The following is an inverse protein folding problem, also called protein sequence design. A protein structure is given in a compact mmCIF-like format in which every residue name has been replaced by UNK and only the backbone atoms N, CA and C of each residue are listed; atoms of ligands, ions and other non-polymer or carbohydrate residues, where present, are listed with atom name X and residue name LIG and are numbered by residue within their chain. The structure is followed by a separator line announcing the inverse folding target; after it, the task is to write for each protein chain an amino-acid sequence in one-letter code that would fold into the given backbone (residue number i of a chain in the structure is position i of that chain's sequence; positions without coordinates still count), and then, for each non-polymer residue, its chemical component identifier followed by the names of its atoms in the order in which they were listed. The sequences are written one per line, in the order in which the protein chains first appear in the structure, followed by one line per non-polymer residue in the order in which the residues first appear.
data_IF_247822529849
#
_entry.id   IF_247822529849
#
_cell.length_a   1.000
_cell.length_b   1.000
_cell.length_c   1.000
_cell.angle_alpha   90.00
_cell.angle_beta   90.00
_cell.angle_gamma   90.00
#
_symmetry.space_group_name_H-M   'P 1'
#
loop_
_entity.id
_entity.type
_entity.pdbx_description
1 polymer ?
#
# COMPACT_ATOMS: atom_id res chain seq x y z
N UNK A 1 14.21 -22.92 -3.68
CA UNK A 1 13.01 -22.54 -2.89
C UNK A 1 13.51 -22.96 -1.31
N UNK A 2 14.11 -23.75 -0.95
CA UNK A 2 15.13 -23.73 0.75
C UNK A 2 15.54 -22.31 1.12
N UNK A 3 16.27 -21.51 -0.28
CA UNK A 3 17.11 -20.23 -0.21
C UNK A 3 15.93 -19.26 -0.11
N UNK A 4 14.66 -19.51 -0.38
CA UNK A 4 13.63 -18.18 -0.19
C UNK A 4 13.15 -17.85 1.23
N UNK A 5 12.95 -19.14 1.66
CA UNK A 5 12.32 -19.05 2.99
C UNK A 5 13.22 -18.74 3.89
N UNK A 6 14.33 -19.45 3.66
CA UNK A 6 15.79 -18.99 4.85
C UNK A 6 15.86 -17.59 4.98
N UNK A 7 15.91 -17.12 3.74
CA UNK A 7 16.06 -15.45 3.44
C UNK A 7 14.60 -14.62 4.33
N UNK A 8 13.99 -15.27 3.98
CA UNK A 8 12.08 -14.45 4.31
C UNK A 8 12.29 -14.31 6.19
N UNK A 9 12.64 -15.65 6.59
CA UNK A 9 12.82 -15.72 7.84
C UNK A 9 13.90 -15.09 8.47
N UNK A 10 15.32 -14.96 7.90
CA UNK A 10 16.09 -13.91 8.20
C UNK A 10 16.09 -12.44 8.43
N UNK A 11 14.93 -12.02 7.43
CA UNK A 11 14.64 -10.30 7.37
C UNK A 11 13.39 -10.50 8.33
N UNK A 12 12.27 -11.51 8.98
CA UNK A 12 10.94 -11.77 9.80
C UNK A 12 11.62 -11.30 11.14
N UNK A 13 12.88 -12.11 11.71
CA UNK A 13 13.33 -12.50 12.62
C UNK A 13 13.42 -11.27 13.41
N UNK A 14 14.41 -10.19 13.36
CA UNK A 14 13.86 -9.23 13.71
C UNK A 14 13.27 -8.00 13.64
N UNK A 15 12.22 -7.94 13.03
CA UNK A 15 10.98 -7.26 13.37
C UNK A 15 9.70 -7.66 13.77
N UNK A 16 9.69 -9.10 14.04
CA UNK A 16 8.39 -9.78 14.43
C UNK A 16 8.03 -9.14 15.80
N UNK A 17 8.65 -8.95 16.43
CA UNK A 17 8.40 -8.56 18.08
C UNK A 17 7.83 -7.20 17.78
N UNK A 18 8.43 -6.28 17.19
CA UNK A 18 8.16 -4.83 16.87
C UNK A 18 6.62 -4.73 15.85
N UNK A 19 6.58 -5.70 14.94
CA UNK A 19 5.17 -6.14 14.37
C UNK A 19 4.16 -6.37 15.09
N UNK A 20 4.53 -7.55 15.88
CA UNK A 20 3.57 -8.25 16.69
C UNK A 20 3.04 -6.73 18.32
N UNK A 21 3.87 -6.31 18.53
CA UNK A 21 3.59 -5.29 19.68
C UNK A 21 2.64 -3.79 18.94
N UNK A 22 2.93 -4.05 17.46
CA UNK A 22 2.22 -2.74 16.52
C UNK A 22 1.11 -3.69 16.89
N UNK A 23 0.65 -4.69 16.17
CA UNK A 23 -0.46 -4.88 16.01
C UNK A 23 -0.96 -5.41 16.94
N UNK A 24 -0.81 -5.62 18.50
CA UNK A 24 -2.02 -5.70 19.42
C UNK A 24 -1.90 -4.35 19.67
N UNK A 25 -1.16 -3.43 19.88
CA UNK A 25 -1.40 -1.92 20.23
C UNK A 25 -3.04 -1.39 19.64
N UNK A 26 -2.62 -1.61 17.90
CA UNK A 26 -3.57 -1.15 16.80
C UNK A 26 -4.89 -1.48 17.46
N UNK A 27 -4.75 -3.20 17.36
CA UNK A 27 -5.99 -3.85 17.32
C UNK A 27 -6.96 -3.29 18.87
N UNK A 28 -6.16 -2.94 20.07
CA UNK A 28 -6.57 -2.62 21.62
C UNK A 28 -7.14 -1.25 20.94
N UNK A 29 -6.52 -0.35 20.24
CA UNK A 29 -7.13 1.16 20.07
C UNK A 29 -8.14 1.03 19.32
N UNK A 30 -8.11 0.37 17.65
CA UNK A 30 -9.55 0.05 17.25
C UNK A 30 -10.86 -0.55 18.04
N UNK A 31 -10.57 -1.48 19.25
CA UNK A 31 -11.37 -1.35 19.72
C UNK A 31 -12.04 -0.73 21.19
N UNK A 32 -11.17 -0.40 21.76
CA UNK A 32 -11.15 0.43 23.06
C UNK A 32 -11.70 1.92 22.52
N UNK A 33 -10.59 2.64 21.57
CA UNK A 33 -11.57 4.02 21.15
C UNK A 33 -12.77 4.26 21.10
N UNK A 34 -13.52 3.33 20.16
CA UNK A 34 -15.01 2.86 19.73
C UNK A 34 -15.81 3.25 21.56
N UNK A 35 -15.40 2.30 22.36
CA UNK A 35 -16.22 2.04 23.81
C UNK A 35 -15.84 3.59 24.43
N UNK A 36 -14.45 4.00 24.64
CA UNK A 36 -14.35 5.05 24.96
C UNK A 36 -14.91 6.48 24.67
N UNK A 37 -15.18 6.64 23.37
CA UNK A 37 -15.74 7.78 23.46
C UNK A 37 -17.23 7.53 22.75
N UNK A 38 -18.30 6.26 23.45
CA UNK A 38 -19.29 6.16 22.87
C UNK A 38 -19.86 6.13 24.90
N UNK A 39 -18.83 5.80 25.54
CA UNK A 39 -19.00 5.82 27.08
C UNK A 39 -19.38 7.40 27.57
N UNK A 40 -18.08 7.99 27.28
CA UNK A 40 -17.37 9.02 27.56
C UNK A 40 -18.08 10.71 27.04
N UNK A 41 -18.25 10.48 25.51
CA UNK A 41 -18.30 11.67 24.58
C UNK A 41 -20.32 11.09 24.14
N UNK A 42 -21.36 11.31 25.22
CA UNK A 42 -22.27 11.40 24.84
C UNK A 42 -22.91 12.56 23.16
N UNK A 43 -21.81 13.08 23.34
CA UNK A 43 -22.30 14.45 22.32
C UNK A 43 -22.41 13.71 20.80
N UNK A 44 -21.98 12.48 20.33
CA UNK A 44 -22.14 11.63 19.10
C UNK A 44 -22.95 11.11 19.35
N UNK A 45 -24.48 11.00 18.68
CA UNK A 45 -25.54 10.02 18.55
C UNK A 45 -25.61 9.42 17.87
N UNK A 46 -23.91 8.80 17.79
CA UNK A 46 -23.54 8.12 16.26
C UNK A 46 -22.73 6.48 17.41
N UNK A 47 -23.46 5.26 16.55
CA UNK A 47 -23.09 3.98 17.44
C UNK A 47 -21.68 3.78 17.63
N UNK A 48 -21.31 2.93 18.82
CA UNK A 48 -20.06 2.49 18.68
C UNK A 48 -19.66 1.69 17.53
N UNK A 49 -20.78 1.18 16.51
CA UNK A 49 -20.16 0.43 15.55
C UNK A 49 -19.63 1.14 14.10
N UNK A 50 -20.51 2.67 14.31
CA UNK A 50 -20.05 3.69 12.79
C UNK A 50 -18.82 3.99 13.38
N UNK A 51 -18.99 4.43 15.05
CA UNK A 51 -16.95 5.07 14.83
C UNK A 51 -16.23 3.74 15.08
N UNK A 52 -16.14 2.98 15.35
CA UNK A 52 -15.25 2.12 15.01
C UNK A 52 -15.40 1.35 13.43
N UNK A 53 -16.12 1.60 12.78
CA UNK A 53 -16.15 1.16 11.15
C UNK A 53 -15.21 2.38 10.84
N UNK A 54 -15.94 3.62 11.05
CA UNK A 54 -15.30 4.74 10.74
C UNK A 54 -13.34 4.73 10.97
N UNK A 55 -13.42 4.49 12.13
CA UNK A 55 -11.83 4.40 12.62
C UNK A 55 -11.20 3.51 11.81
N UNK A 56 -11.93 2.49 11.26
CA UNK A 56 -11.39 0.89 11.02
C UNK A 56 -10.91 1.66 8.92
N UNK A 57 -11.82 2.09 8.92
CA UNK A 57 -11.70 2.86 7.30
C UNK A 57 -10.73 4.45 7.27
N UNK A 58 -10.28 4.79 8.14
CA UNK A 58 -9.58 5.83 8.37
C UNK A 58 -7.95 4.72 8.57
N UNK A 59 -7.79 4.06 9.24
CA UNK A 59 -6.88 3.05 9.60
C UNK A 59 -6.33 2.25 8.34
N UNK A 60 -7.44 1.63 7.30
CA UNK A 60 -7.16 0.94 6.27
C UNK A 60 -6.58 1.68 4.88
N UNK A 61 -6.92 3.44 5.49
CA UNK A 61 -6.43 4.17 4.69
C UNK A 61 -4.74 4.85 4.79
N UNK A 62 -4.68 4.65 6.07
CA UNK A 62 -3.33 4.72 6.35
C UNK A 62 -2.77 3.84 6.53
N UNK A 63 -3.21 2.29 6.30
CA UNK A 63 -2.48 1.27 6.30
C UNK A 63 -1.65 0.94 4.54
N UNK A 64 -1.90 1.74 3.88
CA UNK A 64 -0.96 2.15 2.49
C UNK A 64 0.23 2.14 3.02
N UNK A 65 0.22 2.83 3.80
CA UNK A 65 2.17 3.58 4.58
C UNK A 65 2.67 2.30 4.64
N UNK A 66 1.85 1.14 5.71
CA UNK A 66 2.74 -0.30 6.09
C UNK A 66 3.76 -0.55 5.19
N UNK A 67 3.24 -0.86 4.29
CA UNK A 67 4.18 -1.99 3.17
C UNK A 67 5.50 -0.85 2.95
N UNK A 68 5.32 0.22 2.28
CA UNK A 68 6.39 1.11 2.37
C UNK A 68 7.35 1.34 3.53
N UNK A 69 6.92 1.58 4.78
CA UNK A 69 7.34 2.30 5.72
C UNK A 69 8.29 0.65 6.30
N UNK A 70 7.63 -0.33 5.82
CA UNK A 70 8.46 -1.95 6.67
C UNK A 70 9.60 -2.04 5.46
N UNK A 71 9.05 -2.13 4.53
CA UNK A 71 10.05 -2.02 2.97
C UNK A 71 11.47 -1.09 3.29
N UNK A 72 11.27 0.34 3.34
CA UNK A 72 12.09 1.41 3.69
C UNK A 72 13.15 1.04 4.94
N UNK A 73 12.85 1.07 5.92
CA UNK A 73 13.52 0.14 7.43
C UNK A 73 14.29 -0.88 6.68
N UNK A 74 13.24 -1.97 6.58
CA UNK A 74 14.33 -3.20 5.73
C UNK A 74 15.53 -2.92 5.01
N UNK A 75 15.32 -2.15 3.85
CA UNK A 75 15.69 -1.46 3.14
C UNK A 75 17.61 -0.68 3.52
N UNK A 76 17.19 0.18 4.44
CA UNK A 76 18.15 1.50 5.06
C UNK A 76 18.81 0.32 6.32
N UNK A 77 18.00 -0.61 6.74
CA UNK A 77 18.85 -1.11 8.13
C UNK A 77 20.20 -2.01 7.04
N UNK A 78 19.39 -2.01 6.09
CA UNK A 78 21.03 -3.57 5.10
C UNK A 78 21.43 -2.34 4.28
N UNK A 79 21.38 -1.36 4.33
CA UNK A 79 21.84 -0.23 3.37
C UNK A 79 23.39 0.21 3.99
N UNK A 80 23.18 -0.15 5.38
CA UNK A 80 24.23 0.91 6.38
C UNK A 80 24.79 -0.55 7.07
N UNK A 81 25.00 -2.07 6.30
CA UNK A 81 25.99 -2.76 6.11
C UNK A 81 26.31 -3.39 5.00
N UNK A 82 27.18 -2.52 4.48
CA UNK A 82 27.92 -2.91 3.14
C UNK A 82 28.08 -4.70 3.03
N UNK A 83 28.91 -5.12 3.99
CA UNK A 83 28.92 -6.26 3.60
C UNK A 83 28.29 -7.63 3.78
N UNK A 84 27.03 -7.69 4.07
CA UNK A 84 25.74 -8.15 3.44
C UNK A 84 25.51 -8.16 2.40
N UNK A 85 25.88 -6.89 1.27
CA UNK A 85 25.54 -6.90 0.13
C UNK A 85 26.51 -7.50 -0.89
N UNK A 86 28.00 -7.13 -0.42
CA UNK A 86 29.27 -7.64 -0.72
C UNK A 86 28.95 -9.40 -0.51
N UNK A 87 29.40 -10.01 0.70
CA UNK A 87 29.30 -11.55 0.67
C UNK A 87 28.12 -12.41 0.30
N UNK A 88 26.73 -11.77 -0.07
CA UNK A 88 25.51 -12.63 -0.30
C UNK A 88 25.81 -13.17 -1.58
N UNK A 89 25.68 -14.68 -1.42
CA UNK A 89 25.24 -15.61 -2.93
C UNK A 89 24.33 -15.25 -3.63
N UNK A 90 23.15 -14.57 -2.70
CA UNK A 90 22.07 -14.20 -3.59
C UNK A 90 22.04 -12.92 -4.43
N UNK A 91 21.37 -12.74 -5.57
CA UNK A 91 21.68 -12.01 -6.56
C UNK A 91 20.44 -11.27 -5.82
N UNK A 92 20.69 -9.35 -5.80
CA UNK A 92 20.09 -8.39 -5.66
C UNK A 92 18.54 -8.28 -6.06
N UNK A 93 17.86 -8.73 -7.19
CA UNK A 93 16.69 -8.98 -7.33
C UNK A 93 16.01 -9.74 -6.27
N UNK A 94 16.28 -11.21 -5.77
CA UNK A 94 15.88 -12.14 -4.54
C UNK A 94 16.29 -11.02 -3.68
N UNK A 95 17.33 -10.49 -3.29
CA UNK A 95 17.42 -9.47 -1.69
C UNK A 95 16.55 -8.46 -1.39
N UNK A 96 15.97 -8.38 -2.41
CA UNK A 96 14.94 -6.83 -2.59
C UNK A 96 14.00 -7.33 -2.54
N UNK A 97 13.29 -8.69 -3.94
CA UNK A 97 12.57 -9.16 -3.77
C UNK A 97 11.59 -9.67 -2.40
N UNK A 98 12.45 -10.48 -1.46
CA UNK A 98 12.53 -10.67 -0.37
C UNK A 98 11.68 -9.85 0.54
N UNK A 99 11.74 -8.49 0.65
CA UNK A 99 11.76 -7.45 0.98
C UNK A 99 10.53 -7.10 1.26
N UNK A 100 10.40 -6.66 -0.48
CA UNK A 100 9.06 -6.44 -1.09
C UNK A 100 7.94 -7.33 -0.55
N UNK A 101 8.43 -8.50 -0.69
CA UNK A 101 7.15 -9.62 -0.13
C UNK A 101 7.04 -9.46 0.79
N UNK A 102 8.08 -9.72 1.97
CA UNK A 102 7.42 -9.73 3.42
C UNK A 102 6.72 -8.14 3.91
N UNK A 103 7.27 -7.15 3.59
CA UNK A 103 6.92 -5.73 3.72
C UNK A 103 5.17 -6.05 2.84
N UNK A 104 4.81 -6.52 1.87
CA UNK A 104 3.31 -6.66 1.40
C UNK A 104 2.82 -7.74 2.43
N UNK A 105 3.51 -8.85 2.71
CA UNK A 105 2.74 -9.69 3.76
C UNK A 105 2.47 -8.52 5.08
N UNK A 106 3.02 -8.18 5.51
CA UNK A 106 2.90 -6.94 6.52
C UNK A 106 1.74 -5.86 6.28
N UNK A 107 1.86 -5.09 5.07
CA UNK A 107 0.74 -4.58 5.07
C UNK A 107 -0.82 -5.38 4.39
N UNK A 108 -0.52 -6.68 3.95
CA UNK A 108 -1.91 -7.12 4.02
C UNK A 108 -2.58 -7.34 5.24
N UNK A 109 -1.31 -8.14 6.20
CA UNK A 109 -2.17 -8.36 7.50
C UNK A 109 -2.59 -6.90 8.48
N UNK A 110 -1.98 -5.92 7.99
CA UNK A 110 -2.72 -4.94 8.82
C UNK A 110 -3.74 -4.17 8.09
N UNK A 111 -4.25 -4.65 6.90
CA UNK A 111 -5.65 -4.49 6.47
C UNK A 111 -6.41 -5.69 7.03
N UNK A 112 -6.16 -6.81 6.78
CA UNK A 112 -6.92 -7.63 7.61
C UNK A 112 -6.85 -7.72 9.21
N UNK A 113 -6.56 -6.89 9.95
CA UNK A 113 -6.84 -6.65 11.23
C UNK A 113 -8.04 -5.86 10.88
N UNK A 114 -8.43 -4.66 10.11
CA UNK A 114 -9.35 -4.13 10.37
C UNK A 114 -10.75 -4.87 9.69
N UNK A 115 -10.40 -5.75 8.38
CA UNK A 115 -11.76 -6.41 8.56
C UNK A 115 -11.94 -7.27 9.60
N UNK A 116 -11.50 -7.53 10.66
CA UNK A 116 -11.33 -8.75 11.41
C UNK A 116 -12.16 -7.60 12.44
N UNK A 117 -11.56 -6.48 13.02
CA UNK A 117 -12.37 -5.71 13.84
C UNK A 117 -13.50 -5.32 13.43
N UNK A 118 -13.92 -4.68 12.37
CA UNK A 118 -15.27 -4.66 11.54
C UNK A 118 -16.21 -5.92 11.97
N UNK A 119 -15.56 -7.07 11.64
CA UNK A 119 -16.41 -8.24 11.80
C UNK A 119 -16.78 -8.51 13.27
N UNK A 120 -15.95 -8.26 13.83
CA UNK A 120 -16.37 -8.57 15.46
C UNK A 120 -17.13 -7.43 15.71
N UNK A 121 -17.06 -6.39 15.94
CA UNK A 121 -18.02 -5.54 15.83
C UNK A 121 -19.32 -5.46 15.35
N UNK A 122 -19.52 -6.04 14.14
CA UNK A 122 -20.82 -6.31 13.42
C UNK A 122 -21.20 -7.75 14.11
N UNK A 123 -20.92 -8.32 14.57
CA UNK A 123 -21.14 -9.61 15.57
C UNK A 123 -21.69 -8.79 16.82
N UNK A 124 -20.84 -7.94 17.97
CA UNK A 124 -21.53 -8.05 18.78
C UNK A 124 -22.85 -7.13 18.88
N UNK A 125 -22.59 -5.97 17.96
CA UNK A 125 -23.80 -4.89 17.49
C UNK A 125 -24.90 -5.30 16.97
N UNK A 126 -25.72 -6.86 16.81
CA UNK A 126 -26.46 -7.05 15.89
C UNK A 126 -26.88 -6.50 14.57
N UNK A 127 -26.31 -5.53 13.85
CA UNK A 127 -26.34 -4.62 12.81
C UNK A 127 -27.26 -5.76 11.56
N UNK A 128 -28.27 -4.75 10.88
CA UNK A 128 -28.79 -5.63 9.86
C UNK A 128 -27.61 -6.42 8.77
N UNK A 129 -28.29 -7.61 8.23
CA UNK A 129 -27.46 -8.25 7.44
C UNK A 129 -27.15 -7.66 5.67
N UNK A 130 -28.03 -6.35 5.89
CA UNK A 130 -27.93 -5.72 4.38
C UNK A 130 -26.62 -5.09 4.70
N UNK A 131 -26.89 -4.18 5.38
CA UNK A 131 -25.60 -3.33 5.90
C UNK A 131 -24.13 -4.20 5.80
N UNK A 132 -24.25 -5.58 6.24
CA UNK A 132 -23.01 -5.98 6.00
C UNK A 132 -22.94 -6.74 4.61
N UNK A 133 -24.13 -6.80 3.86
CA UNK A 133 -22.93 -7.49 2.17
C UNK A 133 -22.78 -6.05 1.59
N UNK A 134 -23.21 -5.10 1.92
CA UNK A 134 -22.64 -3.72 1.26
C UNK A 134 -21.31 -3.32 1.97
N UNK A 135 -21.17 -3.54 3.12
CA UNK A 135 -19.99 -3.49 3.76
C UNK A 135 -18.85 -4.31 3.32
N UNK A 136 -18.95 -5.53 3.08
CA UNK A 136 -18.12 -6.62 2.54
C UNK A 136 -17.66 -6.17 1.06
N UNK A 137 -18.95 -6.09 0.20
CA UNK A 137 -18.78 -5.39 -1.34
C UNK A 137 -17.74 -4.32 -0.94
N UNK A 138 -18.41 -2.96 -1.11
CA UNK A 138 -17.19 -1.53 -1.29
C UNK A 138 -16.24 -1.79 0.18
N UNK A 139 -16.37 -2.70 1.02
CA UNK A 139 -15.37 -2.63 1.72
C UNK A 139 -14.05 -3.28 0.72
N UNK A 140 -14.36 -4.53 0.36
CA UNK A 140 -13.11 -5.22 -0.31
C UNK A 140 -12.88 -4.73 -1.68
N UNK A 141 -13.44 -4.04 -2.43
CA UNK A 141 -12.85 -3.05 -3.97
C UNK A 141 -12.27 -2.08 -3.23
N UNK A 142 -12.33 -1.11 -1.68
CA UNK A 142 -11.68 -0.17 -0.80
C UNK A 142 -10.06 -0.69 -0.85
N UNK A 143 -10.25 -1.94 0.15
CA UNK A 143 -9.10 -2.19 0.53
C UNK A 143 -7.95 -3.10 -0.46
N UNK A 144 -8.67 -3.50 -1.60
CA UNK A 144 -7.74 -3.72 -2.87
C UNK A 144 -7.25 -2.74 -3.27
N UNK A 145 -7.85 -1.66 -3.40
CA UNK A 145 -7.46 -0.67 -4.66
C UNK A 145 -6.18 -0.04 -3.39
N UNK A 146 -6.58 0.21 -2.30
CA UNK A 146 -5.57 1.13 -1.42
C UNK A 146 -4.49 -0.32 -1.57
N UNK A 147 -4.73 -1.40 -1.25
CA UNK A 147 -3.56 -2.48 -1.40
C UNK A 147 -2.73 -2.51 -2.78
N UNK A 148 -3.34 -2.10 -3.60
CA UNK A 148 -2.43 -2.19 -5.15
C UNK A 148 -1.93 -0.80 -5.15
N UNK A 149 -2.54 0.40 -4.64
CA UNK A 149 -1.73 1.69 -4.45
C UNK A 149 -0.84 1.70 -3.65
N UNK A 150 -0.52 0.50 -2.75
CA UNK A 150 0.94 0.50 -1.60
C UNK A 150 2.19 -0.12 -2.25
N UNK A 151 1.60 -0.92 -2.84
CA UNK A 151 2.63 -1.68 -3.75
C UNK A 151 3.22 -0.89 -5.16
N UNK A 152 2.55 0.12 -5.40
CA UNK A 152 2.75 1.25 -6.75
C UNK A 152 3.42 2.10 -5.93
N UNK A 153 3.42 2.58 -4.89
CA UNK A 153 3.89 3.55 -3.88
C UNK A 153 5.35 2.78 -3.26
N UNK A 154 5.24 1.47 -3.04
CA UNK A 154 6.60 0.95 -2.78
C UNK A 154 7.78 0.92 -3.38
N UNK A 155 7.08 0.37 -4.85
CA UNK A 155 7.95 0.25 -6.35
C UNK A 155 8.76 1.52 -6.70
N UNK A 156 8.07 2.64 -7.00
CA UNK A 156 8.36 3.65 -7.39
C UNK A 156 9.42 4.36 -6.48
N UNK A 157 8.76 4.35 -5.02
CA UNK A 157 9.64 5.13 -4.01
C UNK A 157 11.01 4.11 -3.75
N UNK A 158 10.87 2.91 -3.93
CA UNK A 158 12.18 2.57 -4.51
C UNK A 158 13.08 2.59 -5.04
N UNK A 159 12.11 2.65 -6.65
CA UNK A 159 13.14 3.13 -7.71
C UNK A 159 14.52 4.73 -7.71
N UNK A 160 12.96 5.57 -6.67
CA UNK A 160 14.00 6.61 -6.47
C UNK A 160 15.04 7.13 -5.47
N UNK A 161 14.60 5.97 -4.25
CA UNK A 161 15.51 5.75 -3.16
C UNK A 161 16.53 5.25 -3.58
N UNK A 162 16.56 4.45 -4.68
CA UNK A 162 17.98 3.54 -5.40
C UNK A 162 18.73 5.13 -6.45
N UNK A 163 17.99 5.96 -6.72
CA UNK A 163 18.48 7.30 -7.67
C UNK A 163 19.18 7.87 -6.94
N UNK A 164 18.33 8.51 -5.42
CA UNK A 164 19.21 8.80 -4.30
C UNK A 164 20.55 8.43 -4.28
N UNK A 165 20.45 7.07 -3.64
CA UNK A 165 21.84 6.75 -3.27
C UNK A 165 22.87 6.84 -4.59
N UNK A 166 22.04 6.82 -5.90
CA UNK A 166 23.54 6.75 -6.76
C UNK A 166 23.47 8.70 -7.22
N UNK A 167 23.42 9.19 -6.87
CA UNK A 167 23.00 10.47 -7.08
C UNK A 167 24.28 11.10 -5.64
N UNK A 168 24.19 10.25 -4.46
CA UNK A 168 24.75 11.00 -3.20
C UNK A 168 26.09 10.91 -2.84
N UNK A 169 27.17 10.45 -3.68
CA UNK A 169 28.72 10.02 -3.51
C UNK A 169 28.77 11.30 -4.32
N UNK A 170 28.19 12.30 -5.78
CA UNK A 170 28.51 13.41 -6.48
C UNK A 170 28.52 14.69 -6.03
N UNK A 171 26.84 14.62 -4.66
CA UNK A 171 26.59 16.13 -4.26
C UNK A 171 26.15 15.89 -3.07
N UNK A 172 26.28 14.78 -2.03
CA UNK A 172 26.14 14.83 -0.52
C UNK A 172 24.42 14.92 -0.32
N UNK A 173 24.51 15.86 0.24
CA UNK A 173 23.43 16.46 1.01
C UNK A 173 22.12 16.90 -0.02
N UNK A 174 22.62 17.41 -1.13
CA UNK A 174 21.64 18.35 -2.49
C UNK A 174 21.15 16.95 -3.60
N UNK A 175 21.53 16.01 -3.21
CA UNK A 175 20.98 14.57 -3.72
C UNK A 175 19.60 14.45 -3.34
N UNK A 176 19.16 14.62 -2.22
CA UNK A 176 17.75 14.68 -2.16
C UNK A 176 17.13 15.44 -2.59
N UNK A 177 17.26 16.59 -2.89
CA UNK A 177 16.66 17.71 -3.30
C UNK A 177 16.57 17.64 -5.25
N UNK A 178 17.81 16.86 -5.92
CA UNK A 178 17.53 16.75 -6.56
C UNK A 178 16.79 15.77 -7.31
N UNK A 179 16.70 14.31 -6.36
CA UNK A 179 15.87 13.46 -6.67
C UNK A 179 14.25 13.73 -6.30
N UNK A 180 14.09 14.57 -5.46
CA UNK A 180 12.34 15.03 -5.17
C UNK A 180 12.11 15.82 -6.56
N UNK A 181 13.17 16.83 -6.81
CA UNK A 181 13.03 17.57 -8.57
C UNK A 181 12.75 16.61 -9.28
N UNK A 182 13.11 15.26 -9.50
CA UNK A 182 12.85 14.05 -10.62
C UNK A 182 11.62 13.63 -10.49
N UNK A 183 11.37 13.23 -9.16
CA UNK A 183 9.78 13.05 -9.16
C UNK A 183 8.82 14.08 -9.51
N UNK A 184 8.90 15.08 -9.00
CA UNK A 184 7.85 15.83 -9.46
C UNK A 184 7.35 15.89 -10.94
N UNK A 185 9.29 16.06 -11.59
CA UNK A 185 9.03 16.16 -12.95
C UNK A 185 8.40 14.53 -13.54
N UNK A 186 8.74 13.41 -12.97
CA UNK A 186 8.58 11.76 -13.53
C UNK A 186 7.00 12.08 -13.38
N UNK A 187 6.05 12.86 -12.03
CA UNK A 187 4.66 13.09 -11.99
C UNK A 187 4.18 13.91 -12.97
N UNK A 188 4.80 14.83 -13.36
CA UNK A 188 3.83 15.53 -14.10
C UNK A 188 4.02 15.00 -16.03
N UNK A 189 5.09 14.44 -15.85
CA UNK A 189 5.59 13.20 -17.10
C UNK A 189 4.43 12.54 -17.42
N UNK A 190 4.04 11.66 -16.68
CA UNK A 190 3.01 10.82 -16.33
C UNK A 190 1.82 11.48 -16.63
N UNK A 191 1.65 12.40 -15.70
CA UNK A 191 0.02 13.16 -16.22
C UNK A 191 0.06 13.71 -17.42
N UNK A 192 0.83 13.93 -17.71
CA UNK A 192 0.79 14.47 -20.02
C UNK A 192 0.76 13.52 -20.70
N UNK A 193 1.24 11.88 -20.43
CA UNK A 193 1.53 11.14 -20.84
C UNK A 193 -0.24 10.37 -20.86
N UNK A 194 -0.62 10.50 -19.95
CA UNK A 194 -2.12 9.95 -19.32
C UNK A 194 -3.50 10.37 -20.49
N UNK A 195 -3.25 11.93 -20.19
CA UNK A 195 -3.77 12.65 -20.72
C UNK A 195 -3.80 12.97 -22.19
N UNK A 196 -2.97 12.19 -23.20
CA UNK A 196 -2.58 12.11 -24.75
C UNK A 196 -3.28 11.23 -25.14
N UNK A 197 -3.53 11.21 -26.56
CA UNK A 197 -4.71 10.59 -27.50
C UNK A 197 -4.20 9.11 -27.70
N UNK A 198 -2.60 9.17 -27.36
CA UNK A 198 -2.19 7.69 -27.33
C UNK A 198 -2.12 6.88 -26.27
N UNK A 199 -2.79 7.51 -25.15
CA UNK A 199 -3.00 6.36 -23.88
C UNK A 199 -4.54 5.76 -23.89
N UNK A 200 -5.28 7.06 -24.52
CA UNK A 200 -6.43 6.44 -24.93
C UNK A 200 -7.06 5.95 -25.86
N UNK A 201 -6.03 5.63 -27.19
CA UNK A 201 -6.87 4.56 -28.22
C UNK A 201 -5.84 3.40 -28.05
N UNK A 202 -4.83 3.28 -27.37
CA UNK A 202 -4.05 2.22 -27.16
C UNK A 202 -4.42 1.45 -25.58
N UNK A 203 -4.45 2.14 -24.66
CA UNK A 203 -4.22 1.82 -22.99
C UNK A 203 -5.88 1.66 -22.55
N UNK A 204 -6.41 2.48 -23.15
CA UNK A 204 -7.90 2.50 -22.66
C UNK A 204 -9.16 1.17 -23.08
N UNK A 205 -8.06 0.18 -23.44
CA UNK A 205 -9.01 -0.94 -24.16
C UNK A 205 -9.83 -1.61 -23.32
N UNK A 206 -10.69 -2.56 -23.35
CA UNK A 206 -11.26 -3.42 -22.39
C UNK A 206 -11.62 -2.75 -21.47
N UNK A 207 -12.74 -1.80 -21.81
CA UNK A 207 -13.99 -1.41 -20.52
C UNK A 207 -14.55 -2.28 -19.51
N UNK A 208 -14.74 -2.27 -18.63
CA UNK A 208 -15.44 -3.31 -17.32
C UNK A 208 -16.29 -1.99 -16.50
N UNK A 209 -17.03 -2.24 -16.47
CA UNK A 209 -18.50 -1.00 -15.57
C UNK A 209 -18.58 -1.99 -14.10
N UNK A 210 -17.86 -1.67 -13.22
CA UNK A 210 -18.23 -2.51 -12.13
C UNK A 210 -19.75 -2.37 -11.39
N UNK A 211 -19.99 -1.36 -12.33
CA UNK A 211 -21.80 -0.50 -11.95
C UNK A 211 -22.75 -1.82 -12.19
N UNK A 212 -22.34 -2.24 -12.99
CA UNK A 212 -22.84 -3.42 -13.93
C UNK A 212 -23.29 -4.57 -13.17
N UNK A 213 -22.34 -4.68 -12.14
CA UNK A 213 -22.53 -5.93 -11.36
C UNK A 213 -23.09 -5.98 -9.82
N UNK A 214 -23.48 -4.72 -9.11
CA UNK A 214 -24.38 -4.07 -8.17
C UNK A 214 -24.28 -3.00 -8.03
N UNK A 215 -25.58 -2.37 -8.72
CA UNK A 215 -26.09 -0.88 -8.69
C UNK A 215 -27.25 -0.83 -7.97
N UNK A 216 -26.22 -0.59 -7.00
CA UNK A 216 -27.11 0.15 -5.41
C UNK A 216 -27.21 1.58 -5.76
N UNK A 217 -27.81 2.57 -6.11
CA UNK A 217 -27.93 3.91 -5.74
C UNK A 217 -27.62 4.26 -4.44
N UNK A 218 -26.43 4.76 -4.01
CA UNK A 218 -26.10 5.00 -2.88
C UNK A 218 -26.66 6.18 -2.88
N UNK A 219 -27.89 6.52 -2.55
CA UNK A 219 -28.81 7.71 -2.19
C UNK A 219 -28.54 8.74 -1.45
N UNK A 220 -27.26 8.94 -1.52
CA UNK A 220 -26.69 10.12 -0.49
C UNK A 220 -28.09 11.13 -0.50
N UNK A 221 -28.78 11.28 0.30
CA UNK A 221 -29.89 12.74 0.28
C UNK A 221 -28.85 13.88 0.49
N UNK A 222 -27.46 13.68 0.58
CA UNK A 222 -26.67 14.86 -0.21
C UNK A 222 -26.09 14.52 -1.46
N UNK A 223 -27.20 15.81 -2.21
CA UNK A 223 -27.32 15.56 -3.97
C UNK A 223 -25.95 16.01 -4.50
N UNK A 224 -24.53 16.54 -3.98
CA UNK A 224 -23.52 16.29 -4.50
C UNK A 224 -22.14 15.73 -4.52
N UNK A 225 -22.64 14.19 -4.43
CA UNK A 225 -21.36 13.02 -4.74
C UNK A 225 -22.17 11.91 -5.53
N UNK A 226 -22.59 12.36 -6.69
CA UNK A 226 -22.69 11.07 -7.68
C UNK A 226 -21.71 10.55 -8.16
N UNK A 227 -20.65 9.37 -7.55
CA UNK A 227 -20.06 8.30 -8.44
C UNK A 227 -20.35 8.22 -9.37
N UNK A 228 -20.28 8.98 -10.70
CA UNK A 228 -20.65 8.32 -12.04
C UNK A 228 -19.41 7.64 -12.44
N UNK A 229 -19.23 6.24 -12.61
CA UNK A 229 -18.30 5.55 -12.98
C UNK A 229 -17.32 5.12 -12.45
N UNK A 230 -17.01 4.11 -11.93
CA UNK A 230 -16.04 2.64 -11.88
C UNK A 230 -15.62 2.19 -12.69
N UNK A 231 -15.36 3.04 -14.36
CA UNK A 231 -14.80 1.63 -15.07
C UNK A 231 -13.60 1.63 -15.13
N UNK A 232 -13.41 0.25 -15.54
CA UNK A 232 -11.60 -0.64 -15.12
C UNK A 232 -11.09 -0.53 -16.72
N UNK A 233 -10.28 -0.36 -16.77
CA UNK A 233 -9.55 -0.80 -18.39
C UNK A 233 -8.85 -1.94 -18.00
N UNK A 234 -9.11 -2.66 -18.52
CA UNK A 234 -8.21 -4.03 -18.68
C UNK A 234 -6.47 -3.78 -18.74
N UNK A 235 -6.30 -2.77 -20.19
CA UNK A 235 -5.20 -2.39 -20.57
C UNK A 235 -4.72 -1.30 -19.76
N UNK A 236 -5.18 -0.56 -19.10
CA UNK A 236 -4.83 0.16 -17.75
C UNK A 236 -3.71 -0.72 -17.09
N UNK A 237 -4.35 -1.51 -16.53
CA UNK A 237 -3.50 -2.64 -15.47
C UNK A 237 -2.58 -3.58 -15.95
N UNK A 238 -2.34 -3.57 -17.43
CA UNK A 238 -1.46 -4.56 -17.76
C UNK A 238 -0.14 -3.53 -18.04
N UNK A 239 -0.57 -1.97 -18.49
CA UNK A 239 0.19 -1.09 -18.72
C UNK A 239 1.54 -0.98 -17.71
N UNK A 240 0.55 -0.32 -15.81
CA UNK A 240 0.86 -0.25 -15.20
C UNK A 240 1.82 -1.36 -14.15
N UNK A 241 0.95 -2.57 -14.31
CA UNK A 241 2.04 -3.67 -14.10
C UNK A 241 3.51 -3.73 -14.52
N UNK A 242 3.67 -3.95 -16.45
CA UNK A 242 4.76 -3.45 -17.34
C UNK A 242 5.36 -1.97 -16.47
N UNK A 243 5.19 -1.33 -16.44
CA UNK A 243 5.73 -0.16 -15.76
C UNK A 243 6.34 -0.39 -14.47
N UNK A 244 5.69 -0.79 -13.74
CA UNK A 244 5.78 -1.19 -12.28
C UNK A 244 7.28 -2.36 -12.50
N UNK A 245 7.33 -3.44 -13.65
CA UNK A 245 8.54 -4.11 -13.43
C UNK A 245 9.36 -3.31 -14.11
N UNK A 246 9.23 -2.86 -14.99
CA UNK A 246 10.36 -2.08 -15.64
C UNK A 246 11.20 -1.11 -14.47
N UNK A 247 10.64 -0.41 -13.48
CA UNK A 247 10.97 0.38 -12.63
C UNK A 247 11.63 -0.70 -11.64
N UNK A 248 11.20 -1.55 -11.28
CA UNK A 248 11.76 -2.60 -10.29
C UNK A 248 13.25 -3.16 -10.81
N UNK A 249 12.79 -3.57 -12.30
CA UNK A 249 14.47 -4.01 -12.87
C UNK A 249 15.64 -3.21 -12.57
N UNK A 250 15.48 -1.79 -13.67
CA UNK A 250 16.23 -0.74 -13.36
C UNK A 250 16.73 -0.59 -12.31
N UNK A 251 15.90 0.08 -11.22
CA UNK A 251 16.01 0.37 -9.61
C UNK A 251 16.65 -0.97 -9.38
N UNK A 252 16.61 -1.93 -9.33
CA UNK A 252 17.50 -3.23 -8.93
C UNK A 252 18.73 -3.51 -9.72
N UNK A 253 19.16 -3.31 -11.22
CA UNK A 253 20.13 -2.82 -11.79
C UNK A 253 21.26 -1.92 -11.59
N UNK A 254 20.25 -0.99 -11.16
CA UNK A 254 21.13 0.34 -10.64
C UNK A 254 21.97 0.46 -9.35
N UNK A 255 21.08 -0.45 -8.56
CA UNK A 255 21.21 -1.01 -7.24
C UNK A 255 22.61 -1.48 -7.10
N UNK A 256 22.90 -3.15 -8.32
CA UNK A 256 23.67 -3.86 -8.18
C UNK A 256 25.33 -2.74 -8.96
N UNK A 257 25.35 -2.32 -9.95
CA UNK A 257 25.76 -0.96 -10.13
C UNK A 257 26.81 0.17 -8.99
N UNK A 258 25.88 0.06 -8.11
CA UNK A 258 26.22 0.60 -6.93
C UNK A 258 27.21 0.37 -5.64
N UNK A 259 26.67 -1.17 -5.66
CA UNK A 259 27.08 -1.73 -4.25
C UNK A 259 28.20 -2.69 -5.17
N UNK A 260 28.37 -2.92 -6.14
CA UNK A 260 29.79 -3.21 -6.80
C UNK A 260 30.81 -2.68 -7.45
N UNK A 261 30.53 -0.71 -6.94
CA UNK A 261 31.78 0.38 -6.77
C UNK A 261 32.43 0.32 -5.65
#
# INVERSE_FOLDING_TARGET
MKQWNGLLLREWLPIKWQMIGSFILFGLGLVGLPLFFSSFVGLFNASSFEIATVLCFVWAAFSVFVPCFTFFMLFYRDMRKPDLWLHSTASIYKLVGVKMVLATLVGLASLLLSVVVVAIWFVFTKQPYILFDELLFYGSLFISVVFLGSICIMIIGFFFVVLDQLIKPYIKAFSVVITLLLFILSMRLYTIFVSSRFYEMVILRGKLDLLNFKNQRIDLQNSYYEITGTTFYIGEWIFEIACLLVLFIVGAMLLEKKVRR
#
